data_IF_988349100455
#
_entry.id   IF_988349100455
#
_cell.length_a   1.000
_cell.length_b   1.000
_cell.length_c   1.000
_cell.angle_alpha   90.00
_cell.angle_beta   90.00
_cell.angle_gamma   90.00
#
_symmetry.space_group_name_H-M   'P 1'
#
loop_
_entity.id
_entity.type
_entity.pdbx_description
1 polymer ?
#
# COMPACT_ATOMS: atom_id res chain seq x y z
N UNK A 1 26.77 13.80 7.79
CA UNK A 1 25.23 13.66 8.05
C UNK A 1 24.83 12.70 8.65
N UNK A 2 24.12 13.08 10.00
CA UNK A 2 23.46 12.00 10.31
C UNK A 2 22.73 10.80 10.33
N UNK A 3 22.50 9.58 9.83
CA UNK A 3 21.99 8.49 9.47
C UNK A 3 20.66 8.56 9.94
N UNK A 4 20.18 9.15 10.65
CA UNK A 4 18.87 8.88 11.81
C UNK A 4 18.31 10.31 11.12
N UNK A 5 18.36 11.11 10.38
CA UNK A 5 17.59 12.33 9.83
C UNK A 5 16.18 12.31 9.56
N UNK A 6 16.84 11.40 7.77
CA UNK A 6 15.50 10.95 7.00
C UNK A 6 14.57 10.62 7.39
N UNK A 7 14.79 9.15 8.76
CA UNK A 7 13.62 8.04 9.05
C UNK A 7 12.82 8.78 9.78
N UNK A 8 13.51 9.94 10.79
CA UNK A 8 12.87 10.75 11.79
C UNK A 8 11.67 11.64 11.08
N UNK A 9 12.34 12.29 10.26
CA UNK A 9 11.87 13.59 9.51
C UNK A 9 10.59 12.81 8.61
N UNK A 10 10.48 11.43 8.24
CA UNK A 10 9.55 10.84 7.28
C UNK A 10 8.59 10.93 8.49
N UNK A 11 9.03 9.54 9.63
CA UNK A 11 8.26 9.43 10.97
C UNK A 11 7.01 11.00 11.34
N UNK A 12 7.43 11.66 11.59
CA UNK A 12 6.74 13.19 11.86
C UNK A 12 5.87 13.68 10.49
N UNK A 13 6.46 13.27 9.69
CA UNK A 13 5.83 13.57 8.59
C UNK A 13 4.45 12.83 8.34
N UNK A 14 4.31 11.44 8.56
CA UNK A 14 3.36 10.76 8.75
C UNK A 14 2.16 11.21 9.94
N UNK A 15 3.37 11.19 10.60
CA UNK A 15 2.53 11.56 12.40
C UNK A 15 1.79 13.35 12.16
N UNK A 16 2.57 14.06 11.64
CA UNK A 16 1.86 15.27 11.24
C UNK A 16 0.27 15.21 9.95
N UNK A 17 0.73 14.51 9.19
CA UNK A 17 -0.30 14.39 8.69
C UNK A 17 -1.14 12.90 8.53
N UNK A 18 -1.12 12.52 9.64
CA UNK A 18 -2.34 11.18 10.19
C UNK A 18 -3.69 11.23 10.34
N UNK A 19 -3.93 12.51 9.75
CA UNK A 19 -5.42 12.13 9.46
C UNK A 19 -5.74 11.54 7.67
N UNK A 20 -4.61 11.73 7.01
CA UNK A 20 -4.84 10.93 5.79
C UNK A 20 -3.48 10.27 5.76
N UNK A 21 -2.48 9.99 6.13
CA UNK A 21 -1.93 8.52 6.68
C UNK A 21 -2.81 7.25 6.94
N UNK A 22 -3.39 7.30 8.12
CA UNK A 22 -3.91 6.40 8.84
C UNK A 22 -4.76 5.70 7.58
N UNK A 23 -6.11 6.72 7.24
CA UNK A 23 -7.29 5.87 6.34
C UNK A 23 -6.11 5.23 4.79
N UNK A 24 -5.27 5.83 4.82
CA UNK A 24 -4.39 4.78 3.75
C UNK A 24 -3.06 3.72 3.90
N UNK A 25 -2.85 3.45 5.79
CA UNK A 25 -2.20 2.61 5.95
C UNK A 25 -3.37 1.59 6.48
N UNK A 26 -4.27 1.86 7.09
CA UNK A 26 -5.74 1.08 7.20
C UNK A 26 -6.47 0.27 6.01
N UNK A 27 -6.06 0.79 4.38
CA UNK A 27 -6.42 0.30 3.35
C UNK A 27 -5.47 -0.79 3.05
N UNK A 28 -3.63 -0.31 2.80
CA UNK A 28 -3.08 -1.16 2.82
C UNK A 28 -2.88 -2.41 4.00
N UNK A 29 -3.38 -2.21 5.32
CA UNK A 29 -3.27 -3.10 5.70
C UNK A 29 -4.77 -4.74 5.63
N UNK A 30 -5.73 -3.43 5.40
CA UNK A 30 -6.70 -4.74 4.75
C UNK A 30 -6.60 -5.60 3.55
N UNK A 31 -5.73 -4.19 2.58
CA UNK A 31 -5.51 -5.50 1.14
C UNK A 31 -4.63 -6.18 1.00
N UNK A 32 -3.68 -5.78 1.86
CA UNK A 32 -2.56 -7.24 2.46
C UNK A 32 -3.46 -8.49 3.07
N UNK A 33 -4.39 -8.26 4.11
CA UNK A 33 -4.73 -8.93 4.82
C UNK A 33 -6.11 -9.94 3.98
N UNK A 34 -6.49 -9.31 3.28
CA UNK A 34 -7.51 -10.17 2.36
C UNK A 34 -6.93 -10.95 1.23
N UNK A 35 -5.54 -10.45 0.83
CA UNK A 35 -4.83 -11.30 -0.29
C UNK A 35 -4.06 -12.50 0.57
N UNK A 36 -3.61 -12.21 2.13
CA UNK A 36 -2.86 -13.50 2.92
C UNK A 36 -4.54 -14.48 2.47
N UNK A 37 -5.38 -14.30 3.49
CA UNK A 37 -6.42 -15.10 3.52
C UNK A 37 -6.75 -15.75 2.30
N UNK A 38 -6.87 -15.01 0.73
CA UNK A 38 -6.94 -16.45 0.10
C UNK A 38 -6.01 -17.16 -0.29
N UNK A 39 -4.84 -16.55 -0.61
CA UNK A 39 -3.43 -17.10 -0.60
C UNK A 39 -3.01 -18.29 0.54
N UNK A 40 -3.46 -18.34 1.37
CA UNK A 40 -3.46 -19.28 2.80
C UNK A 40 -4.47 -20.39 2.53
N UNK A 41 -5.80 -20.00 2.35
CA UNK A 41 -6.59 -20.98 1.73
C UNK A 41 -6.88 -22.08 0.18
N UNK A 42 -5.78 -21.20 -0.63
CA UNK A 42 -5.29 -21.46 -1.81
C UNK A 42 -4.45 -23.09 -1.43
N UNK A 43 -3.15 -22.84 -0.46
CA UNK A 43 -2.18 -23.45 0.21
C UNK A 43 -2.70 -24.21 1.10
N UNK A 44 -4.34 -24.59 1.54
CA UNK A 44 -4.61 -25.26 2.76
C UNK A 44 -4.45 -26.63 2.58
N UNK A 45 -4.21 -27.63 3.31
CA UNK A 45 -4.63 -28.74 3.18
C UNK A 45 -5.99 -29.59 3.35
N UNK A 46 -6.48 -28.87 3.84
CA UNK A 46 -7.60 -28.82 4.13
C UNK A 46 -8.64 -28.83 2.81
N UNK A 47 -8.41 -28.31 1.58
CA UNK A 47 -8.81 -28.02 0.41
C UNK A 47 -8.36 -29.22 0.17
N UNK A 48 -6.81 -29.26 -0.17
CA UNK A 48 -6.55 -30.52 -0.72
C UNK A 48 -6.81 -31.68 -0.65
N UNK A 49 -7.28 -32.37 0.52
CA UNK A 49 -8.12 -33.53 1.24
C UNK A 49 -9.31 -33.50 0.81
N UNK A 50 -10.35 -32.43 0.17
CA UNK A 50 -11.27 -32.62 -0.77
C UNK A 50 -11.85 -34.12 -1.41
N UNK A 51 -11.72 -34.61 -1.79
CA UNK A 51 -12.21 -36.12 -2.57
C UNK A 51 -12.94 -35.32 -3.75
N UNK A 52 -13.63 -34.55 -3.84
CA UNK A 52 -14.53 -33.98 -4.63
C UNK A 52 -14.91 -32.79 -4.38
N UNK A 53 -13.61 -32.29 -5.59
CA UNK A 53 -13.95 -30.34 -5.87
C UNK A 53 -12.42 -29.76 -5.44
N UNK A 54 -11.98 -30.01 -4.93
CA UNK A 54 -10.65 -29.80 -4.17
C UNK A 54 -9.77 -29.21 -5.56
N UNK A 55 -9.83 -29.42 -6.51
CA UNK A 55 -8.80 -29.17 -7.25
C UNK A 55 -9.55 -27.92 -8.37
N UNK A 56 -10.56 -28.00 -8.15
CA UNK A 56 -11.03 -26.43 -8.88
C UNK A 56 -11.41 -25.35 -7.87
N UNK A 57 -11.70 -25.94 -6.67
CA UNK A 57 -11.29 -25.18 -5.38
C UNK A 57 -10.39 -24.13 -5.34
N UNK A 58 -9.34 -25.26 -5.57
CA UNK A 58 -7.69 -24.31 -5.55
C UNK A 58 -7.82 -23.52 -6.92
N UNK A 59 -8.08 -23.95 -8.08
CA UNK A 59 -7.90 -23.27 -9.17
C UNK A 59 -8.95 -21.93 -9.20
N UNK A 60 -10.20 -21.63 -8.48
CA UNK A 60 -10.67 -20.57 -8.23
C UNK A 60 -10.25 -19.73 -7.32
N UNK A 61 -9.63 -20.46 -6.26
CA UNK A 61 -8.76 -19.68 -5.52
C UNK A 61 -7.93 -18.75 -5.54
N UNK A 62 -7.06 -19.52 -6.72
CA UNK A 62 -6.25 -18.67 -7.43
C UNK A 62 -6.46 -17.79 -8.28
N UNK A 63 -7.46 -18.16 -8.71
CA UNK A 63 -8.35 -16.75 -10.15
C UNK A 63 -8.61 -15.78 -8.76
N UNK A 64 -9.31 -15.85 -7.56
CA UNK A 64 -9.64 -15.24 -7.02
C UNK A 64 -8.30 -13.98 -6.18
N UNK A 65 -7.18 -14.92 -6.32
CA UNK A 65 -5.77 -14.26 -5.68
C UNK A 65 -5.56 -13.24 -6.77
N UNK A 66 -5.38 -13.91 -8.06
CA UNK A 66 -5.25 -12.47 -8.99
C UNK A 66 -5.61 -11.35 -9.09
N UNK A 67 -7.14 -11.30 -9.09
CA UNK A 67 -8.39 -10.51 -9.28
C UNK A 67 -7.83 -9.50 -7.94
N UNK A 68 -7.87 -9.80 -6.52
CA UNK A 68 -7.26 -9.10 -5.61
C UNK A 68 -6.04 -8.77 -5.72
N UNK A 69 -5.31 -9.15 -6.11
CA UNK A 69 -4.06 -8.35 -6.16
C UNK A 69 -3.61 -7.60 -7.24
N UNK A 70 -4.62 -7.63 -8.33
CA UNK A 70 -4.98 -6.60 -9.63
C UNK A 70 -5.59 -5.49 -9.21
N UNK A 71 -7.17 -5.74 -8.45
CA UNK A 71 -7.58 -4.95 -7.60
C UNK A 71 -6.65 -3.89 -6.54
N UNK A 72 -5.91 -4.56 -5.68
CA UNK A 72 -5.47 -3.99 -4.72
C UNK A 72 -3.76 -3.33 -5.21
N UNK A 73 -3.58 -3.52 -6.37
CA UNK A 73 -2.67 -2.50 -7.12
C UNK A 73 -3.30 -1.66 -7.59
N UNK A 74 -4.17 -1.51 -8.54
CA UNK A 74 -5.16 -0.44 -9.11
C UNK A 74 -5.60 0.56 -7.44
N UNK A 75 -6.10 0.22 -6.52
CA UNK A 75 -6.81 1.18 -5.52
C UNK A 75 -5.21 1.12 -5.12
N UNK A 76 -4.74 0.84 -4.43
CA UNK A 76 -3.50 1.87 -3.54
C UNK A 76 -2.55 2.95 -4.35
N UNK A 77 -2.44 2.35 -5.92
CA UNK A 77 -2.14 3.66 -6.55
C UNK A 77 -2.89 4.73 -6.84
N UNK A 78 -4.33 4.54 -6.98
CA UNK A 78 -5.39 5.84 -6.71
C UNK A 78 -5.22 6.11 -5.40
N UNK A 79 -5.13 5.72 -4.47
CA UNK A 79 -5.24 6.17 -2.74
C UNK A 79 -3.66 7.30 -2.55
N UNK A 80 -2.59 5.99 -3.19
CA UNK A 80 -1.52 6.86 -3.09
C UNK A 80 -1.05 8.23 -3.73
N UNK A 81 -1.68 7.84 -4.98
CA UNK A 81 -1.73 9.48 -5.86
C UNK A 81 -2.78 10.28 -5.14
N UNK A 82 -3.96 10.02 -4.69
CA UNK A 82 -4.50 11.06 -3.93
C UNK A 82 -3.50 11.85 -2.65
N UNK A 83 -3.11 10.53 -1.88
CA UNK A 83 -2.32 11.12 -0.63
C UNK A 83 -1.33 12.37 -1.21
N UNK A 84 -0.46 12.12 -2.02
CA UNK A 84 0.73 12.53 -3.20
C UNK A 84 0.12 14.30 -3.26
N UNK A 85 -1.46 14.34 -4.30
CA UNK A 85 -1.64 15.36 -4.77
C UNK A 85 -2.64 16.34 -3.38
N UNK A 86 -2.84 15.95 -2.50
CA UNK A 86 -2.94 16.59 -1.34
C UNK A 86 -1.51 17.17 -0.78
N UNK A 87 -0.65 16.83 -0.86
CA UNK A 87 0.61 17.03 -0.14
C UNK A 87 1.57 18.23 -1.20
N UNK A 88 1.16 18.48 -2.47
CA UNK A 88 1.88 19.24 -3.29
C UNK A 88 2.33 20.70 -2.73
N UNK A 89 1.75 21.17 -1.65
CA UNK A 89 2.04 22.55 -0.97
C UNK A 89 2.93 22.22 0.05
N UNK A 90 3.21 20.93 0.37
CA UNK A 90 4.66 20.30 1.56
C UNK A 90 5.82 20.33 0.85
N UNK A 91 5.71 19.83 -0.21
CA UNK A 91 6.70 19.85 -1.63
C UNK A 91 7.19 20.91 -1.75
N UNK A 92 6.38 21.98 -2.34
CA UNK A 92 6.31 23.41 -2.57
C UNK A 92 7.43 23.93 -2.19
N UNK A 93 6.51 24.07 -0.70
CA UNK A 93 7.48 24.46 0.66
C UNK A 93 9.06 24.00 1.05
N UNK A 94 9.37 23.03 0.89
CA UNK A 94 10.56 22.51 0.87
C UNK A 94 11.60 22.84 -0.67
N UNK A 95 10.95 22.79 -1.20
CA UNK A 95 11.69 23.43 -2.60
C UNK A 95 12.02 24.95 -2.10
N UNK A 96 11.19 25.65 -1.68
CA UNK A 96 11.41 27.42 -1.36
C UNK A 96 12.43 27.33 -0.41
N UNK A 97 12.41 26.29 0.73
CA UNK A 97 13.59 26.25 1.89
C UNK A 97 14.89 25.77 1.39
N UNK A 98 14.96 25.71 0.46
CA UNK A 98 16.29 24.72 -0.03
C UNK A 98 16.89 23.35 -0.33
N UNK A 99 15.64 22.66 -0.23
CA UNK A 99 15.83 21.02 -0.07
C UNK A 99 16.20 20.87 -1.46
N UNK A 100 17.00 19.95 -2.35
CA UNK A 100 17.26 19.37 -3.09
C UNK A 100 16.43 18.32 -3.30
N UNK A 101 16.26 18.14 -5.26
CA UNK A 101 14.75 17.33 -5.34
C UNK A 101 15.50 15.52 -4.46
N UNK A 102 16.67 15.51 -4.70
CA UNK A 102 17.35 14.30 -3.85
C UNK A 102 16.97 13.98 -2.33
N UNK A 103 17.10 15.33 -1.90
CA UNK A 103 16.63 14.73 -0.33
C UNK A 103 15.55 14.51 -0.01
N UNK A 104 14.04 15.72 -0.71
CA UNK A 104 12.79 14.72 -0.85
C UNK A 104 12.25 13.46 -1.46
N UNK A 105 13.26 13.17 -2.34
CA UNK A 105 12.86 11.82 -3.00
C UNK A 105 13.41 10.52 -1.73
N UNK A 106 14.53 11.03 -0.72
CA UNK A 106 14.80 10.13 -0.07
C UNK A 106 14.25 9.83 1.39
N UNK A 107 13.24 11.43 1.71
CA UNK A 107 12.05 11.56 2.35
C UNK A 107 11.12 10.01 2.00
N UNK A 108 11.08 10.57 0.98
CA UNK A 108 9.72 9.49 0.08
C UNK A 108 9.69 8.32 0.56
N UNK A 109 11.11 7.82 0.21
CA UNK A 109 11.18 6.44 -0.08
C UNK A 109 11.33 6.07 1.67
N UNK A 110 11.84 6.64 2.76
CA UNK A 110 11.42 6.34 3.72
C UNK A 110 9.66 6.44 4.41
N UNK A 111 9.24 7.57 3.92
CA UNK A 111 7.60 7.39 4.52
C UNK A 111 6.88 6.44 3.62
N UNK A 112 7.37 6.36 2.15
CA UNK A 112 6.74 4.66 1.70
C UNK A 112 7.43 3.33 2.47
N UNK A 113 8.75 2.95 2.53
CA UNK A 113 9.32 1.99 3.35
C UNK A 113 8.37 1.42 4.70
N UNK A 114 8.44 3.27 5.65
CA UNK A 114 7.65 2.53 7.14
C UNK A 114 6.51 2.60 6.54
N UNK A 115 5.33 2.76 5.23
CA UNK A 115 4.18 2.46 5.42
C UNK A 115 3.79 1.07 4.83
N UNK A 116 4.66 0.67 3.94
CA UNK A 116 4.54 -0.67 3.78
C UNK A 116 4.83 -1.79 4.79
N UNK A 117 6.16 -1.86 5.47
CA UNK A 117 6.11 -2.61 6.57
C UNK A 117 5.27 -2.66 7.93
N UNK A 118 4.54 -1.40 7.95
CA UNK A 118 3.68 -1.39 9.24
C UNK A 118 2.22 -2.27 8.33
N UNK A 119 1.74 -1.98 6.88
CA UNK A 119 0.96 -2.43 6.06
C UNK A 119 1.38 -4.04 6.30
N UNK A 120 2.38 -4.28 6.06
CA UNK A 120 3.07 -5.80 5.70
C UNK A 120 2.75 -7.00 7.19
N UNK A 121 3.43 -6.09 8.25
CA UNK A 121 3.73 -6.80 9.12
C UNK A 121 1.39 -6.89 10.15
N UNK A 122 1.44 -6.17 9.93
CA UNK A 122 0.15 -6.02 10.63
C UNK A 122 -1.06 -6.71 10.00
N UNK A 123 -0.85 -6.12 8.33
CA UNK A 123 -1.86 -7.21 7.04
C UNK A 123 -1.23 -8.41 7.16
N UNK A 124 -0.39 -9.26 7.32
CA UNK A 124 -0.13 -10.31 7.58
C UNK A 124 -0.54 -10.81 8.92
N UNK A 125 -0.18 -10.32 9.92
CA UNK A 125 -0.53 -10.97 11.89
C UNK A 125 -2.07 -10.84 11.27
N UNK A 126 -2.74 -9.76 11.48
CA UNK A 126 -4.31 -9.97 11.11
C UNK A 126 -4.98 -10.90 10.02
N UNK A 127 -4.15 -11.49 9.16
CA UNK A 127 -4.90 -12.16 8.14
C UNK A 127 -4.30 -13.62 8.79
N UNK A 128 -3.04 -13.81 9.62
CA UNK A 128 -2.98 -15.03 10.58
C UNK A 128 -3.91 -15.33 10.79
N UNK A 129 -4.44 -14.25 11.69
CA UNK A 129 -5.59 -14.75 13.15
C UNK A 129 -6.73 -14.61 12.27
N UNK A 130 -7.10 -14.13 11.43
CA UNK A 130 -8.28 -14.18 10.28
C UNK A 130 -8.46 -15.50 9.19
N UNK A 131 -7.56 -15.80 8.67
CA UNK A 131 -7.57 -17.38 7.49
C UNK A 131 -8.12 -18.49 8.75
N UNK A 132 -7.99 -18.61 10.09
CA UNK A 132 -8.78 -19.98 10.66
C UNK A 132 -10.08 -19.29 10.32
N UNK A 133 -10.34 -18.72 10.79
CA UNK A 133 -11.74 -18.09 10.93
C UNK A 133 -12.63 -18.33 9.23
N UNK A 134 -11.75 -17.78 8.61
CA UNK A 134 -12.09 -18.18 6.92
C UNK A 134 -11.68 -19.87 6.55
N UNK A 135 -11.07 -20.24 6.58
CA UNK A 135 -10.92 -22.14 6.68
C UNK A 135 -11.94 -22.73 7.08
N UNK A 136 -12.34 -22.25 8.57
CA UNK A 136 -13.70 -22.99 9.11
C UNK A 136 -15.12 -22.89 8.81
N UNK A 137 -14.88 -21.38 8.25
CA UNK A 137 -16.11 -21.02 7.48
C UNK A 137 -16.16 -21.77 6.50
N UNK A 138 -15.13 -21.59 5.83
CA UNK A 138 -15.15 -22.98 3.91
C UNK A 138 -15.20 -24.23 4.64
N UNK A 139 -14.85 -24.86 5.27
CA UNK A 139 -15.02 -25.77 5.62
C UNK A 139 -16.51 -26.56 6.21
N UNK A 140 -17.20 -25.80 6.92
CA UNK A 140 -18.41 -25.66 6.99
C UNK A 140 -19.31 -25.66 6.17
N UNK A 141 -19.29 -25.06 4.96
CA UNK A 141 -20.22 -24.67 3.28
C UNK A 141 -19.31 -25.78 2.93
N UNK A 142 -18.30 -26.29 2.97
CA UNK A 142 -18.27 -27.67 1.70
C UNK A 142 -18.04 -28.99 2.55
N UNK A 143 -18.96 -29.10 3.46
CA UNK A 143 -18.75 -30.53 4.63
C UNK A 143 -17.45 -31.07 4.25
N UNK A 144 -16.52 -30.17 4.58
CA UNK A 144 -15.15 -31.07 4.90
C UNK A 144 -14.50 -31.29 6.12
N UNK A 145 -13.62 -32.60 5.90
CA UNK A 145 -12.85 -32.95 7.41
C UNK A 145 -12.40 -31.63 7.57
N UNK A 146 -12.54 -31.11 8.94
CA UNK A 146 -11.98 -29.67 9.62
C UNK A 146 -10.05 -30.95 10.32
N UNK A 147 -9.23 -29.91 9.63
CA UNK A 147 -8.07 -30.26 9.99
C UNK A 147 -7.76 -29.19 11.13
N UNK A 148 -7.90 -29.86 12.21
CA UNK A 148 -7.94 -28.49 13.82
C UNK A 148 -5.99 -28.17 14.18
N UNK A 149 -5.30 -28.46 12.91
CA UNK A 149 -3.84 -27.85 13.19
C UNK A 149 -3.40 -26.58 12.63
N UNK A 150 -3.21 -25.87 13.66
CA UNK A 150 -2.54 -24.41 13.50
C UNK A 150 -1.59 -24.38 12.79
N UNK A 151 -1.53 -24.40 10.91
CA UNK A 151 -0.63 -24.88 10.57
C UNK A 151 -0.29 -23.06 9.71
N UNK A 152 0.94 -22.40 10.05
CA UNK A 152 1.04 -20.98 9.08
C UNK A 152 1.74 -21.93 8.41
N UNK A 153 1.26 -20.91 7.15
CA UNK A 153 1.68 -21.64 5.47
C UNK A 153 2.86 -20.64 5.15
N UNK A 154 4.18 -20.95 5.01
CA UNK A 154 5.02 -20.04 4.73
C UNK A 154 4.92 -19.89 3.63
N UNK A 155 4.71 -20.47 2.63
CA UNK A 155 4.39 -19.75 1.19
C UNK A 155 3.13 -19.05 0.88
N UNK A 156 2.25 -19.27 1.81
CA UNK A 156 1.76 -17.74 1.66
C UNK A 156 2.07 -16.77 2.04
N UNK A 157 2.67 -16.81 3.00
CA UNK A 157 3.56 -15.72 3.76
C UNK A 157 4.61 -14.44 2.54
N UNK A 158 5.55 -15.79 2.18
CA UNK A 158 6.21 -15.69 1.08
C UNK A 158 5.59 -14.78 -0.38
N UNK A 159 4.51 -15.61 -0.94
CA UNK A 159 3.97 -15.02 -1.92
C UNK A 159 3.31 -13.33 -1.60
N UNK A 160 2.29 -13.44 -0.16
CA UNK A 160 2.26 -11.95 0.05
C UNK A 160 3.16 -11.13 0.10
N UNK A 161 4.58 -11.35 0.94
CA UNK A 161 5.21 -10.78 0.89
C UNK A 161 5.79 -9.96 -0.88
N UNK A 162 6.29 -11.16 -1.27
CA UNK A 162 6.30 -10.69 -3.01
C UNK A 162 5.38 -10.38 -3.78
N UNK A 163 4.45 -10.70 -3.60
CA UNK A 163 3.00 -9.09 -4.28
C UNK A 163 3.12 -7.85 -4.13
N UNK A 164 3.04 -7.91 -2.76
CA UNK A 164 3.48 -6.64 -2.33
C UNK A 164 4.42 -5.45 -1.94
N UNK A 165 5.27 -6.58 -2.12
CA UNK A 165 6.62 -5.89 -1.83
C UNK A 165 7.18 -5.23 -3.43
N UNK A 166 6.66 -5.87 -4.45
CA UNK A 166 6.72 -5.77 -5.91
C UNK A 166 5.55 -3.84 -5.51
N UNK A 167 4.09 -4.43 -5.29
CA UNK A 167 3.17 -3.25 -5.56
C UNK A 167 3.55 -1.97 -4.76
N UNK A 168 4.31 -1.82 -3.48
CA UNK A 168 5.11 -1.02 -2.42
C UNK A 168 6.28 -0.28 -3.16
N UNK A 169 7.01 -1.14 -4.24
CA UNK A 169 8.42 -0.55 -5.38
C UNK A 169 7.67 -0.15 -6.33
N UNK A 170 6.42 -0.69 -7.30
CA UNK A 170 6.41 0.41 -8.00
C UNK A 170 5.25 1.33 -7.09
N UNK A 171 4.59 1.46 -6.52
CA UNK A 171 4.08 2.95 -5.59
C UNK A 171 5.34 3.95 -5.26
N UNK A 172 6.55 3.48 -5.46
CA UNK A 172 7.41 4.43 -4.74
C UNK A 172 7.96 5.26 -5.90
N UNK A 173 7.84 4.22 -7.37
CA UNK A 173 8.00 4.87 -8.52
C UNK A 173 7.22 5.76 -8.83
N UNK A 174 5.82 5.68 -9.05
CA UNK A 174 5.05 6.65 -9.36
C UNK A 174 5.02 7.89 -8.20
N UNK A 175 5.13 7.41 -6.95
CA UNK A 175 5.47 8.87 -5.91
C UNK A 175 6.22 9.59 -6.63
N UNK A 176 7.56 9.15 -6.86
CA UNK A 176 8.49 9.92 -7.01
C UNK A 176 8.47 10.60 -9.05
N UNK A 177 7.90 9.96 -9.88
CA UNK A 177 7.46 10.50 -10.91
C UNK A 177 6.59 11.70 -10.78
N UNK A 178 5.41 11.73 -9.90
CA UNK A 178 4.38 12.52 -9.09
C UNK A 178 4.95 14.02 -8.54
N UNK A 179 5.53 13.55 -8.22
CA UNK A 179 7.09 14.96 -7.32
C UNK A 179 8.06 15.24 -8.51
N UNK A 180 8.62 14.57 -9.08
CA UNK A 180 9.35 15.33 -10.40
C UNK A 180 8.40 16.01 -11.52
N UNK A 181 7.33 15.43 -12.08
CA UNK A 181 6.33 16.10 -12.70
C UNK A 181 5.87 17.21 -12.15
N UNK A 182 5.35 17.52 -10.85
CA UNK A 182 4.95 18.60 -10.36
C UNK A 182 5.31 19.45 -9.81
N UNK A 183 6.82 19.92 -10.37
CA UNK A 183 7.83 21.00 -10.28
C UNK A 183 7.93 22.17 -11.77
N UNK A 184 7.61 20.71 -12.68
CA UNK A 184 7.37 21.85 -13.76
C UNK A 184 6.20 23.09 -14.34
N UNK A 185 5.14 22.74 -13.15
CA UNK A 185 4.00 24.11 -13.61
C UNK A 185 4.12 24.92 -12.22
N UNK A 186 4.75 26.02 -12.28
CA UNK A 186 4.09 27.32 -11.81
C UNK A 186 5.51 28.03 -11.97
N UNK A 187 5.38 28.79 -13.09
CA UNK A 187 5.30 30.13 -12.56
C UNK A 187 4.33 31.36 -13.46
N UNK A 188 3.20 30.94 -13.35
CA UNK A 188 1.98 31.79 -14.29
C UNK A 188 0.85 32.42 -12.80
N UNK A 189 1.46 33.27 -12.33
CA UNK A 189 0.13 34.48 -12.19
C UNK A 189 0.91 35.78 -11.31
N UNK A 190 1.90 35.53 -11.44
CA UNK A 190 2.17 37.40 -10.63
C UNK A 190 2.29 38.55 -11.66
N UNK A 191 1.85 38.12 -13.36
CA UNK A 191 1.82 39.28 -13.83
C UNK A 191 0.11 39.84 -14.71
N UNK A 192 -0.51 39.30 -13.81
CA UNK A 192 -1.98 39.57 -13.90
C UNK A 192 -2.48 41.04 -13.14
N UNK A 193 -1.67 40.84 -11.87
CA UNK A 193 -1.93 42.11 -10.82
C UNK A 193 -1.07 43.78 -10.76
N UNK A 194 -0.19 43.61 -12.06
CA UNK A 194 0.20 44.33 -12.50
C UNK A 194 -0.10 45.49 -13.55
N UNK A 195 -1.21 45.22 -14.33
CA UNK A 195 -1.57 45.54 -15.34
C UNK A 195 -3.01 46.22 -15.22
N UNK A 196 -3.30 46.19 -14.01
CA UNK A 196 -4.90 47.29 -13.40
C UNK A 196 -4.22 48.59 -12.65
N UNK A 197 -3.15 49.04 -12.48
CA UNK A 197 -2.64 50.21 -11.67
C UNK A 197 -1.81 51.01 -12.86
N UNK A 198 -2.30 51.03 -13.59
CA UNK A 198 -1.33 52.08 -14.60
C UNK A 198 -2.30 52.87 -15.88
N UNK A 199 -3.53 52.62 -15.16
CA UNK A 199 -4.87 53.20 -16.20
C UNK A 199 -5.56 54.80 -15.38
N UNK A 200 -4.86 55.06 -14.45
CA UNK A 200 -5.92 56.28 -13.72
C UNK A 200 -4.55 57.52 -14.14
N UNK A 201 -4.64 58.18 -14.50
CA UNK A 201 -4.04 59.95 -15.05
C UNK A 201 -4.38 60.04 -16.05
#
# INVERSE_FOLDING_TARGET
MKTGFYPKLAFDGIRKNRRMYVPFICTCIGMVMMFYIISYLHYSDTIASMKNGGQIMRSTLNLGSIVVGIFSCIFLFYTNSFLIRRRKKEFGLYHILGMGKLNIARILFWETLLTAVISLVLGIGFGILFSKLAELAMARLTHAQIIYSMHISPDSILFTLTVFGCIFILLFFNTLRQVHFSNAITPVSYTHLRAHETGAY
#
